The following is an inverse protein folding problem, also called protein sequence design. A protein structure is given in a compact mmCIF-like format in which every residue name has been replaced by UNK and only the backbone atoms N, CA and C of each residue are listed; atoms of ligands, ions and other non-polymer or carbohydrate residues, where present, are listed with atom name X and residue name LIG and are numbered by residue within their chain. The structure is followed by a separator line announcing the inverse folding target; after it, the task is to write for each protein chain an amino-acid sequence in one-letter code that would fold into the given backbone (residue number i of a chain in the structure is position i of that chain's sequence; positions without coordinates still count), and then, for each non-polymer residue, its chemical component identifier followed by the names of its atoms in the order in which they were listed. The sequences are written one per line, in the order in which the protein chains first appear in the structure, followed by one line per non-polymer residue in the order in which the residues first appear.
data_IF_636192193352
#
_entry.id   IF_636192193352
#
_cell.length_a   1.000
_cell.length_b   1.000
_cell.length_c   1.000
_cell.angle_alpha   90.00
_cell.angle_beta   90.00
_cell.angle_gamma   90.00
#
_symmetry.space_group_name_H-M   'P 1'
#
loop_
_entity.id
_entity.type
_entity.pdbx_description
1 polymer ?
#
# COMPACT_ATOMS: atom_id res chain seq x y z
N UNK A 1 -0.38 -8.26 11.29
CA UNK A 1 -1.40 -9.12 11.39
C UNK A 1 -1.75 -9.81 10.07
N UNK A 2 -1.99 -11.16 9.85
CA UNK A 2 -2.37 -11.64 8.85
C UNK A 2 -4.21 -11.20 8.43
N UNK A 3 -3.69 -11.15 7.22
CA UNK A 3 -5.27 -10.54 6.49
C UNK A 3 -6.39 -11.86 6.68
N UNK A 4 -7.45 -11.74 7.11
CA UNK A 4 -8.34 -13.13 6.88
C UNK A 4 -8.98 -12.76 5.92
N UNK A 5 -9.76 -14.14 5.31
CA UNK A 5 -11.27 -13.82 4.52
C UNK A 5 -12.44 -12.99 5.17
N UNK A 6 -12.06 -13.52 6.77
CA UNK A 6 -13.65 -12.28 7.32
C UNK A 6 -13.28 -11.02 7.35
N UNK A 7 -11.77 -10.49 7.09
CA UNK A 7 -11.38 -8.84 6.97
C UNK A 7 -11.47 -8.33 5.68
N UNK A 8 -11.94 -9.63 4.73
CA UNK A 8 -11.82 -9.13 3.32
C UNK A 8 -12.89 -9.60 2.40
N UNK A 9 -13.37 -10.65 2.55
CA UNK A 9 -14.41 -11.16 1.76
C UNK A 9 -15.50 -10.29 1.59
N UNK A 10 -15.49 -10.18 -0.21
CA UNK A 10 -17.03 -9.09 -0.13
C UNK A 10 -16.30 -7.67 -0.71
N UNK A 11 -14.90 -7.39 -0.25
CA UNK A 11 -14.25 -6.15 0.07
C UNK A 11 -14.19 -5.77 -1.56
N UNK A 12 -14.19 -4.33 -1.76
CA UNK A 12 -13.14 -3.77 -3.08
C UNK A 12 -12.33 -3.40 -2.24
N UNK A 13 -10.84 -3.68 -2.16
CA UNK A 13 -9.76 -3.47 -1.73
C UNK A 13 -8.57 -2.79 -3.13
N UNK A 14 -7.99 -2.04 -2.81
CA UNK A 14 -6.55 -1.16 -3.51
C UNK A 14 -5.27 -1.54 -2.26
N UNK A 15 -4.33 -2.28 -3.37
CA UNK A 15 -3.01 -2.48 -2.67
C UNK A 15 -2.44 -1.31 -2.87
N UNK A 16 -1.51 -1.33 -1.93
CA UNK A 16 -1.01 -0.01 -1.86
C UNK A 16 0.69 -0.27 -0.86
N UNK A 17 1.37 0.10 -0.74
CA UNK A 17 2.57 0.31 -0.52
C UNK A 17 3.38 0.89 -1.14
N UNK A 18 4.84 0.40 -0.21
CA UNK A 18 6.36 0.81 -0.11
C UNK A 18 7.17 -0.21 -0.77
N UNK A 19 8.28 0.15 -2.01
CA UNK A 19 8.96 -1.32 -2.55
C UNK A 19 9.72 -0.71 -2.60
N UNK A 20 11.24 -1.25 -2.36
CA UNK A 20 12.34 -1.02 -2.44
C UNK A 20 13.19 -1.37 -3.96
N UNK A 21 13.79 -0.29 -4.48
CA UNK A 21 14.19 -0.22 -6.41
C UNK A 21 14.82 -1.24 -6.46
N UNK A 22 15.40 -2.39 -5.50
CA UNK A 22 16.46 -3.32 -5.27
C UNK A 22 15.86 -4.47 -5.24
N UNK A 23 14.29 -4.59 -4.56
CA UNK A 23 14.04 -5.85 -4.88
C UNK A 23 13.25 -6.05 -5.89
N UNK A 24 14.00 -7.03 -6.61
CA UNK A 24 13.85 -7.10 -8.41
C UNK A 24 12.21 -8.46 -8.16
N UNK A 25 11.76 -9.24 -7.00
CA UNK A 25 10.30 -9.60 -7.01
C UNK A 25 9.55 -8.74 -6.16
N UNK A 26 9.42 -7.86 -5.94
CA UNK A 26 8.42 -6.70 -5.83
C UNK A 26 7.39 -7.07 -6.65
N UNK A 27 7.46 -6.92 -7.65
CA UNK A 27 6.23 -7.31 -8.82
C UNK A 27 5.61 -8.55 -8.38
N UNK A 28 6.26 -9.43 -8.16
CA UNK A 28 5.92 -10.58 -7.78
C UNK A 28 4.94 -10.90 -7.00
N UNK A 29 5.85 -9.89 -5.74
CA UNK A 29 5.20 -10.41 -4.10
C UNK A 29 4.15 -9.40 -4.25
N UNK A 30 3.94 -8.74 -5.03
CA UNK A 30 2.43 -7.70 -5.23
C UNK A 30 1.23 -8.80 -5.64
N UNK A 31 1.68 -9.63 -6.36
CA UNK A 31 0.73 -10.59 -7.68
C UNK A 31 0.18 -11.53 -7.10
N UNK A 32 1.33 -12.02 -5.84
CA UNK A 32 0.93 -13.35 -4.51
C UNK A 32 0.21 -12.60 -3.58
N UNK A 33 0.10 -11.28 -3.59
CA UNK A 33 -0.67 -10.43 -2.55
C UNK A 33 -1.84 -10.16 -2.78
N UNK A 34 -2.04 -10.05 -4.37
CA UNK A 34 -3.39 -9.77 -4.85
C UNK A 34 -4.05 -11.25 -5.09
N UNK A 35 -3.38 -12.69 -5.88
CA UNK A 35 -4.01 -13.83 -6.03
C UNK A 35 -4.03 -14.16 -4.19
N UNK A 36 -3.38 -14.15 -3.07
CA UNK A 36 -4.11 -14.34 -1.66
C UNK A 36 -5.37 -13.48 -1.98
N UNK A 37 -5.79 -12.23 -2.18
CA UNK A 37 -6.50 -11.54 -1.59
C UNK A 37 -7.91 -12.24 -2.20
N UNK A 38 -7.32 -12.25 -3.69
CA UNK A 38 -8.75 -13.16 -4.28
C UNK A 38 -9.17 -14.25 -3.97
N UNK A 39 -7.95 -15.39 -3.19
CA UNK A 39 -8.90 -16.15 -2.99
C UNK A 39 -9.33 -16.08 -1.59
N UNK A 40 -9.39 -14.84 -0.87
CA UNK A 40 -9.80 -14.89 0.70
C UNK A 40 -11.14 -13.75 0.31
N UNK A 41 -11.60 -13.82 -1.36
CA UNK A 41 -12.94 -13.31 -1.00
C UNK A 41 -12.84 -11.78 -2.05
N UNK A 42 -11.91 -11.38 -1.79
CA UNK A 42 -11.95 -9.56 -1.98
C UNK A 42 -11.60 -9.61 -3.54
N UNK A 43 -12.35 -8.59 -4.32
CA UNK A 43 -11.92 -7.16 -4.94
C UNK A 43 -11.03 -6.83 -5.59
N UNK A 44 -10.10 -6.79 -6.10
CA UNK A 44 -9.10 -6.51 -5.92
C UNK A 44 -9.40 -4.70 -7.10
N UNK A 45 -9.44 -4.07 -6.58
CA UNK A 45 -10.06 -3.56 -7.99
C UNK A 45 -8.60 -2.21 -8.61
N UNK A 46 -7.69 -2.14 -7.98
CA UNK A 46 -6.47 -1.30 -8.25
C UNK A 46 -5.19 -1.04 -7.07
N UNK A 47 -3.58 -0.82 -7.53
CA UNK A 47 -2.82 -0.94 -7.13
C UNK A 47 -1.73 0.67 -7.05
N UNK A 48 -2.04 0.66 -5.72
CA UNK A 48 -1.04 2.30 -5.50
C UNK A 48 0.31 1.61 -4.64
N UNK A 49 1.42 1.30 -5.77
CA UNK A 49 2.65 1.03 -5.47
C UNK A 49 3.84 2.17 -5.65
N UNK A 50 4.40 2.03 -4.49
CA UNK A 50 5.75 3.53 -5.16
C UNK A 50 7.40 2.54 -4.88
N UNK A 51 7.40 3.53 -5.95
CA UNK A 51 9.25 2.33 -6.21
C UNK A 51 9.98 3.36 -4.96
N UNK A 52 10.78 3.33 -3.85
CA UNK A 52 11.60 3.89 -3.74
C UNK A 52 13.09 3.50 -3.50
N UNK A 53 13.83 4.28 -3.90
CA UNK A 53 15.51 4.56 -4.53
C UNK A 53 15.72 5.06 -6.18
N UNK A 54 14.37 5.35 -6.96
CA UNK A 54 14.63 5.42 -8.33
C UNK A 54 14.62 7.46 -8.34
N UNK A 55 14.02 7.97 -7.43
CA UNK A 55 14.12 9.09 -7.55
C UNK A 55 14.88 9.99 -6.51
N UNK A 56 14.94 9.11 -5.59
CA UNK A 56 16.42 9.84 -4.99
C UNK A 56 17.74 9.74 -5.15
N UNK A 57 18.20 8.78 -6.48
CA UNK A 57 19.14 8.72 -6.86
C UNK A 57 20.16 10.34 -6.63
N UNK A 58 19.19 11.22 -7.27
CA UNK A 58 20.31 12.49 -7.35
C UNK A 58 20.03 13.27 -6.17
N UNK A 59 19.94 12.79 -4.70
CA UNK A 59 20.37 13.35 -3.27
C UNK A 59 21.15 12.76 -2.74
N UNK A 60 22.16 12.90 -1.76
CA UNK A 60 22.97 12.15 -1.12
C UNK A 60 22.10 11.64 0.21
N UNK A 61 21.77 10.64 0.18
CA UNK A 61 20.90 9.70 1.28
C UNK A 61 19.26 8.66 0.28
N UNK A 62 19.56 8.73 -1.17
CA UNK A 62 18.92 8.07 -1.52
C UNK A 62 18.73 6.28 -1.48
N UNK A 63 20.47 6.05 -1.44
CA UNK A 63 20.70 4.95 -1.36
C UNK A 63 20.53 3.96 0.05
N UNK A 64 21.09 5.00 0.76
CA UNK A 64 20.71 4.10 2.59
C UNK A 64 19.58 4.70 3.12
N UNK A 65 18.85 4.57 2.42
CA UNK A 65 17.30 4.34 3.19
C UNK A 65 15.91 4.11 2.16
N UNK A 66 16.34 3.06 2.09
CA UNK A 66 15.62 2.67 0.43
C UNK A 66 14.79 1.59 1.12
N UNK A 67 14.54 1.59 1.96
CA UNK A 67 13.26 0.63 3.10
C UNK A 67 12.97 1.72 4.18
N UNK A 68 13.43 2.40 4.29
CA UNK A 68 12.43 3.61 4.91
C UNK A 68 11.18 3.47 4.79
N UNK A 69 9.91 4.70 5.73
CA UNK A 69 9.19 5.33 5.52
C UNK A 69 9.72 6.53 4.27
N UNK A 70 8.84 6.99 2.87
CA UNK A 70 8.84 8.78 2.75
C UNK A 70 8.44 9.35 3.49
N UNK A 71 7.50 9.26 4.06
CA UNK A 71 6.72 10.08 5.38
C UNK A 71 6.19 9.38 6.78
N UNK A 72 7.20 9.81 7.35
CA UNK A 72 6.35 8.87 8.85
C UNK A 72 5.14 8.62 9.28
N UNK A 73 4.00 9.28 8.13
CA UNK A 73 2.52 9.32 8.95
C UNK A 73 1.93 8.42 7.59
N UNK A 74 2.18 8.08 6.61
CA UNK A 74 1.84 7.27 5.66
C UNK A 74 2.64 6.00 4.94
N UNK A 75 4.23 6.03 5.06
CA UNK A 75 4.87 5.57 4.31
C UNK A 75 5.15 6.06 3.19
N UNK A 76 4.39 5.95 2.42
CA UNK A 76 4.56 6.78 0.76
C UNK A 76 4.37 8.40 0.68
N UNK A 77 4.48 9.09 -0.32
CA UNK A 77 4.39 10.16 -0.19
C UNK A 77 3.04 10.83 -0.77
N UNK A 78 3.39 12.67 -0.76
CA UNK A 78 2.26 12.63 -0.58
C UNK A 78 1.42 12.76 -2.08
N UNK A 79 2.25 13.57 -3.47
CA UNK A 79 1.29 12.49 -4.68
C UNK A 79 0.87 11.13 -4.82
N UNK A 80 1.44 10.36 -4.03
CA UNK A 80 0.57 8.97 -4.04
C UNK A 80 -0.10 8.59 -2.99
N UNK A 81 -0.56 9.14 -2.04
CA UNK A 81 -1.82 9.28 -1.24
C UNK A 81 -2.79 9.96 -2.20
N UNK A 82 -2.41 10.82 -2.49
CA UNK A 82 -3.32 11.88 -3.63
C UNK A 82 -4.03 10.66 -4.66
N UNK A 83 -2.84 10.55 -4.99
CA UNK A 83 -3.22 9.16 -6.22
C UNK A 83 -4.56 7.69 -5.53
N UNK A 84 -4.05 7.71 -4.03
CA UNK A 84 -3.76 6.63 -3.73
C UNK A 84 -5.99 7.05 -3.35
N UNK A 85 -5.78 8.04 -2.66
CA UNK A 85 -7.61 8.60 -2.57
C UNK A 85 -8.32 8.79 -3.53
N UNK A 86 -8.16 9.62 -4.55
CA UNK A 86 -8.30 9.59 -5.84
C UNK A 86 -8.78 8.20 -6.60
N UNK A 87 -8.21 7.01 -6.34
CA UNK A 87 -7.99 5.83 -6.91
C UNK A 87 -9.25 5.06 -6.13
N UNK A 88 -9.53 5.07 -4.90
CA UNK A 88 -10.46 4.24 -3.75
C UNK A 88 -11.88 5.41 -4.56
N UNK A 89 -11.70 6.45 -4.32
CA UNK A 89 -13.04 7.34 -4.93
C UNK A 89 -13.57 6.67 -6.24
N UNK A 90 -12.92 6.82 -7.51
CA UNK A 90 -13.18 6.73 -8.55
C UNK A 90 -13.47 4.62 -8.85
N UNK A 91 -12.59 4.27 -8.17
CA UNK A 91 -13.03 2.52 -7.97
C UNK A 91 -13.95 1.67 -7.04
N UNK A 92 -14.71 3.18 -6.53
CA UNK A 92 -15.33 2.66 -5.09
C UNK A 92 -14.95 1.84 -4.09
N UNK A 93 -13.67 1.67 -3.66
CA UNK A 93 -13.21 1.01 -3.20
C UNK A 93 -13.33 1.06 -1.53
N UNK A 94 -13.73 -0.14 -0.79
CA UNK A 94 -13.62 0.27 0.86
C UNK A 94 -12.83 0.26 1.43
N UNK A 95 -11.84 -0.95 1.06
CA UNK A 95 -10.55 -0.89 1.85
C UNK A 95 -9.06 -0.68 0.98
N UNK A 96 -8.24 -0.45 2.47
CA UNK A 96 -6.78 -0.31 1.23
C UNK A 96 -5.79 -1.68 2.28
N UNK A 97 -5.33 -2.35 1.15
CA UNK A 97 -4.06 -3.23 1.73
C UNK A 97 -3.08 -2.89 1.66
N UNK A 98 -2.14 -2.30 2.87
CA UNK A 98 -0.75 -2.07 2.99
C UNK A 98 -0.17 -3.10 3.04
N UNK A 99 0.77 -3.03 1.67
CA UNK A 99 2.09 -4.14 1.96
C UNK A 99 3.02 -4.62 3.22
N UNK A 100 3.24 -3.07 3.20
CA UNK A 100 4.39 -2.59 4.32
C UNK A 100 3.25 -2.76 5.68
N UNK A 101 4.02 -3.03 7.02
CA UNK A 101 3.17 -2.81 8.41
C UNK A 101 3.13 -1.84 8.57
N UNK A 102 2.01 -0.87 8.69
CA UNK A 102 1.84 0.27 9.21
C UNK A 102 1.26 -0.23 11.07
N UNK A 103 2.11 1.39 11.48
CA UNK A 103 1.87 2.04 13.31
C UNK A 103 0.04 2.01 13.10
N UNK A 104 -0.06 1.77 14.38
CA UNK A 104 -1.95 2.54 14.32
C UNK A 104 -2.31 4.17 13.85
N UNK A 105 -1.16 4.88 14.09
CA UNK A 105 -1.18 6.28 13.58
C UNK A 105 -1.47 6.67 12.05
N UNK A 106 -0.82 5.33 11.64
CA UNK A 106 -0.57 5.61 10.02
C UNK A 106 -1.88 4.57 9.60
N UNK A 107 -2.66 3.85 10.17
CA UNK A 107 -3.54 3.32 10.05
C UNK A 107 -4.60 4.39 9.78
N UNK A 108 -4.75 5.36 11.04
CA UNK A 108 -5.74 6.17 11.09
C UNK A 108 -5.71 7.51 10.03
N UNK A 109 -4.51 7.55 9.96
CA UNK A 109 -4.35 8.69 8.92
C UNK A 109 -4.63 8.70 7.51
N UNK A 110 -3.93 7.03 7.22
CA UNK A 110 -4.14 6.72 5.99
C UNK A 110 -5.95 6.80 5.27
N UNK A 111 -6.67 6.18 6.66
CA UNK A 111 -8.08 6.08 6.56
C UNK A 111 -8.63 7.57 6.36
N UNK A 112 -8.50 8.27 7.42
CA UNK A 112 -8.98 9.70 7.17
C UNK A 112 -8.82 10.16 5.96
N UNK A 113 -7.56 9.94 5.00
CA UNK A 113 -7.60 10.87 3.77
C UNK A 113 -8.08 9.85 2.70
N UNK A 114 -8.38 8.51 2.65
CA UNK A 114 -8.75 8.01 1.72
C UNK A 114 -10.15 7.34 1.88
N UNK A 115 -10.82 7.57 3.59
CA UNK A 115 -12.23 7.25 3.36
C UNK A 115 -12.25 5.61 3.90
N UNK A 116 -11.23 4.77 3.41
CA UNK A 116 -11.18 3.09 3.27
C UNK A 116 -10.81 3.21 4.91
N UNK A 117 -11.21 1.58 5.07
CA UNK A 117 -11.04 0.60 5.94
C UNK A 117 -9.13 0.21 5.68
N UNK A 118 -8.43 0.22 6.52
CA UNK A 118 -6.26 0.31 6.04
C UNK A 118 -6.25 -0.99 6.90
N UNK A 119 -5.75 -1.67 5.94
CA UNK A 119 -5.54 -2.58 6.79
C UNK A 119 -3.97 -3.02 6.62
N UNK A 120 -2.58 -3.40 7.12
CA UNK A 120 -1.60 -3.70 6.92
C UNK A 120 -0.89 -5.42 7.25
N UNK A 121 -0.42 -5.94 5.77
CA UNK A 121 0.15 -7.66 5.80
C UNK A 121 1.21 -7.79 6.85
N UNK A 122 1.61 -6.68 7.65
CA UNK A 122 2.69 -7.01 9.25
C UNK A 122 2.65 -8.02 9.63
#
# INVERSE_FOLDING_TARGET
MKVSESDVAGTRCIIAGLVSAKDKDAPQHIDEVEAMLTRLGATVVGRVVQRRGVSSAKKPGGVTKMNAPLRAATIIGAGKVDELAAMASDRQADTVIFVNPLKTSQESRLKEITGCRVLSLG
#
